data_IF_720182382314
#
_entry.id   IF_720182382314
#
_cell.length_a   1.000
_cell.length_b   1.000
_cell.length_c   1.000
_cell.angle_alpha   90.00
_cell.angle_beta   90.00
_cell.angle_gamma   90.00
#
_symmetry.space_group_name_H-M   'P 1'
#
loop_
_entity.id
_entity.type
_entity.pdbx_description
1 polymer ?
#
# COMPACT_ATOMS: atom_id res chain seq x y z
N UNK A 1 42.61 31.48 -28.38
CA UNK A 1 41.34 31.59 -28.24
C UNK A 1 40.34 30.89 -27.95
N UNK A 2 39.58 31.02 -26.85
CA UNK A 2 38.50 29.84 -26.35
C UNK A 2 37.25 29.94 -26.39
N UNK A 3 36.91 29.12 -28.06
CA UNK A 3 35.59 28.87 -28.48
C UNK A 3 35.00 28.77 -27.54
N UNK A 4 33.79 29.70 -27.54
CA UNK A 4 32.79 29.74 -26.76
C UNK A 4 31.83 28.36 -27.18
N UNK A 5 31.25 27.64 -26.64
CA UNK A 5 30.44 26.85 -27.03
C UNK A 5 29.11 27.67 -26.81
N UNK A 6 28.30 28.21 -28.17
CA UNK A 6 27.17 28.34 -27.75
C UNK A 6 26.06 26.98 -27.25
N UNK A 7 25.75 27.59 -26.38
CA UNK A 7 24.91 26.81 -25.43
C UNK A 7 23.16 26.92 -26.30
N UNK A 8 22.86 25.62 -26.79
CA UNK A 8 21.70 25.38 -27.30
C UNK A 8 20.58 25.75 -26.51
N UNK A 9 20.05 27.32 -26.67
CA UNK A 9 18.30 27.62 -25.72
C UNK A 9 17.24 27.13 -26.44
N UNK A 10 16.29 26.19 -25.71
CA UNK A 10 15.54 26.36 -26.20
C UNK A 10 14.20 27.19 -25.03
N UNK A 11 13.07 27.51 -25.28
CA UNK A 11 12.45 28.21 -24.63
C UNK A 11 10.86 27.68 -24.15
N UNK A 12 10.40 27.40 -23.39
CA UNK A 12 8.87 26.95 -23.11
C UNK A 12 7.98 28.02 -22.42
N UNK A 13 6.81 28.40 -22.70
CA UNK A 13 6.40 29.08 -22.03
C UNK A 13 5.29 28.67 -21.31
N UNK A 14 5.49 28.82 -20.18
CA UNK A 14 4.59 28.64 -19.03
C UNK A 14 3.19 29.57 -18.50
N UNK A 15 2.05 29.28 -18.74
CA UNK A 15 1.12 30.67 -18.11
C UNK A 15 0.21 29.59 -16.94
N UNK A 16 0.07 30.00 -16.07
CA UNK A 16 -1.05 29.62 -14.90
C UNK A 16 -2.35 29.73 -14.60
N UNK A 17 -3.26 29.35 -14.60
CA UNK A 17 -4.35 29.43 -14.24
C UNK A 17 -4.48 29.69 -13.16
N UNK A 18 -4.80 30.87 -12.03
CA UNK A 18 -4.77 31.20 -11.00
C UNK A 18 -6.18 30.72 -10.49
N UNK A 19 -7.15 30.75 -11.04
CA UNK A 19 -9.17 29.64 -10.87
C UNK A 19 -8.22 28.29 -10.58
N UNK A 20 -7.35 27.22 -11.03
CA UNK A 20 -7.32 26.42 -10.87
C UNK A 20 -6.48 26.50 -9.28
N UNK A 21 -7.13 25.35 -8.32
CA UNK A 21 -6.30 25.68 -7.17
C UNK A 21 -4.61 24.80 -7.30
N UNK A 22 -4.54 24.12 -7.72
CA UNK A 22 -3.55 23.40 -7.46
C UNK A 22 -1.93 24.34 -8.82
N UNK A 23 -2.51 25.02 -9.79
CA UNK A 23 -1.61 25.93 -10.35
C UNK A 23 -1.23 27.37 -9.84
N UNK A 24 -2.81 27.75 -8.83
CA UNK A 24 -2.18 28.59 -7.65
C UNK A 24 -1.35 28.64 -6.81
N UNK A 25 -1.10 27.23 -6.30
CA UNK A 25 -0.61 26.59 -5.59
C UNK A 25 0.74 26.69 -6.02
N UNK A 26 0.94 26.11 -7.05
CA UNK A 26 2.31 25.63 -8.02
C UNK A 26 3.19 26.89 -7.78
N UNK A 27 2.52 28.48 -8.40
CA UNK A 27 2.64 29.94 -8.83
C UNK A 27 2.63 30.41 -7.30
N UNK A 28 2.44 29.87 -6.41
CA UNK A 28 2.95 30.28 -4.91
C UNK A 28 4.27 29.76 -4.39
N UNK A 29 4.51 28.53 -4.72
CA UNK A 29 5.52 27.41 -4.40
C UNK A 29 6.93 27.95 -5.37
N UNK A 30 6.82 28.53 -6.87
CA UNK A 30 7.33 29.00 -7.49
C UNK A 30 7.85 30.73 -7.28
N UNK A 31 6.81 31.56 -6.91
CA UNK A 31 7.40 32.90 -6.16
C UNK A 31 8.20 33.35 -5.21
N UNK A 32 7.90 32.35 -4.12
CA UNK A 32 8.94 31.99 -3.16
C UNK A 32 10.48 31.63 -3.67
N UNK A 33 10.82 31.03 -4.64
CA UNK A 33 12.13 31.10 -5.33
C UNK A 33 12.30 32.01 -5.99
N UNK A 34 13.87 32.39 -5.77
CA UNK A 34 14.34 33.64 -6.40
C UNK A 34 14.65 33.48 -7.44
N UNK A 35 14.31 34.73 -8.65
CA UNK A 35 13.95 34.36 -10.19
C UNK A 35 14.64 34.19 -11.20
N UNK A 36 16.16 34.04 -10.73
CA UNK A 36 17.25 33.24 -11.22
C UNK A 36 17.43 32.06 -11.08
N UNK A 37 16.54 31.58 -9.94
CA UNK A 37 16.45 29.84 -10.11
C UNK A 37 15.09 29.42 -10.40
N UNK A 38 14.03 29.55 -10.80
CA UNK A 38 13.08 29.10 -10.90
C UNK A 38 12.70 27.63 -11.65
N UNK A 39 13.20 28.55 -13.37
CA UNK A 39 13.48 27.57 -14.13
C UNK A 39 14.23 26.33 -13.71
N UNK A 40 15.25 26.21 -13.26
CA UNK A 40 16.26 25.47 -12.74
C UNK A 40 15.55 24.68 -11.41
N UNK A 41 14.72 25.50 -10.73
CA UNK A 41 14.17 24.74 -9.80
C UNK A 41 13.20 23.48 -10.12
N UNK A 42 12.47 23.91 -11.31
CA UNK A 42 11.37 23.53 -11.93
C UNK A 42 11.54 21.83 -12.72
N UNK A 43 13.13 22.47 -13.43
CA UNK A 43 13.63 21.02 -14.06
C UNK A 43 14.09 20.12 -13.24
N UNK A 44 14.53 20.76 -12.26
CA UNK A 44 14.82 19.54 -10.98
C UNK A 44 13.73 18.53 -10.31
N UNK A 45 12.57 19.81 -10.53
CA UNK A 45 11.41 18.95 -9.61
C UNK A 45 10.63 17.91 -10.49
N UNK A 46 10.74 18.04 -11.72
CA UNK A 46 9.97 17.27 -13.21
C UNK A 46 11.17 16.05 -12.89
N UNK A 47 12.58 16.16 -13.65
CA UNK A 47 13.26 15.15 -13.34
C UNK A 47 13.24 14.28 -11.81
N UNK A 48 13.07 14.53 -10.80
CA UNK A 48 12.61 13.83 -9.33
C UNK A 48 11.62 13.05 -8.95
N UNK A 49 10.57 13.86 -9.28
CA UNK A 49 8.99 13.28 -10.28
C UNK A 49 9.51 12.28 -11.01
N UNK A 50 9.75 11.83 -11.95
CA UNK A 50 10.02 11.00 -12.84
C UNK A 50 10.99 9.73 -12.00
N UNK A 51 12.02 9.75 -11.45
CA UNK A 51 12.46 9.18 -10.80
C UNK A 51 11.84 8.56 -9.67
N UNK A 52 11.35 9.20 -8.69
CA UNK A 52 10.41 8.90 -7.60
C UNK A 52 9.30 7.71 -8.28
N UNK A 53 8.60 8.15 -9.64
CA UNK A 53 7.58 7.27 -10.07
C UNK A 53 8.78 5.84 -10.48
N UNK A 54 9.58 5.90 -11.07
CA UNK A 54 10.28 4.66 -11.85
C UNK A 54 10.69 3.94 -10.45
N UNK A 55 11.33 4.70 -9.19
CA UNK A 55 11.82 3.47 -8.05
C UNK A 55 10.41 3.23 -7.37
N UNK A 56 9.50 4.03 -7.51
CA UNK A 56 8.13 3.21 -6.89
C UNK A 56 7.66 2.17 -7.66
N UNK A 57 8.15 1.83 -8.88
CA UNK A 57 7.20 0.88 -9.96
C UNK A 57 8.49 -0.22 -9.58
N UNK A 58 10.02 0.37 -9.70
CA UNK A 58 10.85 -0.75 -9.00
C UNK A 58 10.68 -1.56 -7.68
N UNK A 59 10.47 -0.60 -7.07
CA UNK A 59 10.27 -1.80 -5.62
C UNK A 59 8.36 -2.43 -5.54
N UNK A 60 7.63 -1.63 -6.52
CA UNK A 60 6.68 -2.44 -6.68
C UNK A 60 6.96 -3.94 -6.97
N UNK A 61 7.61 -4.02 -8.49
CA UNK A 61 8.02 -5.09 -9.43
C UNK A 61 8.80 -6.19 -8.26
N UNK A 62 10.10 -5.92 -7.33
CA UNK A 62 10.87 -6.70 -6.40
C UNK A 62 9.95 -7.00 -5.30
N UNK A 63 8.94 -6.55 -4.95
CA UNK A 63 7.81 -6.65 -3.56
C UNK A 63 6.80 -8.19 -4.23
N UNK A 64 6.62 -7.76 -5.50
CA UNK A 64 5.84 -8.85 -6.57
C UNK A 64 6.47 -9.89 -6.51
N UNK A 65 7.36 -10.14 -7.27
CA UNK A 65 8.03 -10.81 -7.07
C UNK A 65 9.05 -11.58 -5.87
N UNK A 66 9.25 -11.29 -4.97
CA UNK A 66 9.60 -11.49 -4.19
C UNK A 66 8.44 -12.46 -3.18
N UNK A 67 7.58 -11.75 -3.20
CA UNK A 67 6.08 -12.36 -2.24
C UNK A 67 5.10 -13.52 -3.56
N UNK A 68 5.50 -13.43 -4.82
CA UNK A 68 5.14 -14.54 -5.73
C UNK A 68 6.05 -15.74 -5.81
N UNK A 69 7.62 -15.69 -4.64
CA UNK A 69 8.19 -16.73 -4.35
C UNK A 69 7.59 -17.48 -3.10
N UNK A 70 6.79 -16.75 -1.98
CA UNK A 70 6.18 -17.15 -0.29
C UNK A 70 5.55 -17.96 -0.65
N UNK A 71 5.35 -19.07 -0.16
CA UNK A 71 3.82 -19.82 -0.30
C UNK A 71 3.40 -18.95 1.27
N UNK A 72 2.69 -18.37 1.13
CA UNK A 72 2.04 -17.77 2.74
C UNK A 72 1.33 -19.30 3.42
N UNK A 73 2.01 -19.51 4.49
CA UNK A 73 1.46 -20.45 5.53
C UNK A 73 0.18 -19.66 5.64
N UNK A 74 -0.55 -19.62 5.04
CA UNK A 74 -2.15 -18.79 5.95
C UNK A 74 -2.37 -20.10 6.95
N UNK A 75 -1.58 -19.55 8.44
CA UNK A 75 -2.03 -20.20 9.43
C UNK A 75 -2.91 -20.91 9.19
N UNK A 76 -3.56 -22.13 8.50
CA UNK A 76 -3.97 -23.18 8.66
C UNK A 76 -4.86 -22.64 10.35
N UNK A 77 -5.24 -21.70 11.01
CA UNK A 77 -6.12 -22.15 12.27
C UNK A 77 -6.65 -23.48 12.40
N UNK A 78 -5.83 -24.18 13.07
CA UNK A 78 -6.17 -25.64 13.28
C UNK A 78 -6.87 -24.56 14.48
N UNK A 79 -8.52 -24.58 14.21
CA UNK A 79 -9.60 -24.90 14.59
C UNK A 79 -9.31 -26.57 14.33
N UNK A 80 -8.80 -27.24 15.89
CA UNK A 80 -9.84 -28.02 16.41
C UNK A 80 -10.43 -27.14 17.31
N UNK A 81 -11.55 -27.25 16.31
CA UNK A 81 -13.01 -27.63 17.31
C UNK A 81 -12.43 -28.67 18.21
N UNK A 82 -12.31 -28.44 19.27
CA UNK A 82 -12.68 -30.25 20.00
C UNK A 82 -13.58 -30.64 19.65
N UNK A 83 -13.42 -32.07 18.69
CA UNK A 83 -14.67 -32.46 18.32
C UNK A 83 -15.82 -33.05 19.50
N UNK A 84 -16.46 -32.24 20.24
CA UNK A 84 -17.14 -32.79 21.06
C UNK A 84 -18.05 -34.03 19.85
N UNK A 85 -17.64 -35.24 19.91
CA UNK A 85 -17.98 -35.85 18.95
C UNK A 85 -17.32 -37.65 19.51
N UNK A 86 -16.72 -37.80 20.71
CA UNK A 86 -16.57 -39.19 20.93
C UNK A 86 -16.88 -39.38 22.32
N UNK A 87 -18.22 -39.31 22.51
CA UNK A 87 -18.90 -39.27 23.69
C UNK A 87 -18.93 -41.29 23.71
N UNK A 88 -18.53 -41.48 24.73
CA UNK A 88 -18.58 -43.42 24.65
C UNK A 88 -19.72 -43.49 24.84
N UNK A 89 -21.11 -44.75 24.08
CA UNK A 89 -22.05 -45.13 24.52
C UNK A 89 -22.58 -45.15 25.67
N UNK A 90 -21.76 -45.81 26.62
CA UNK A 90 -21.63 -45.76 28.16
C UNK A 90 -21.99 -45.16 28.87
N UNK A 91 -20.99 -43.77 28.37
CA UNK A 91 -21.39 -42.52 28.97
C UNK A 91 -23.09 -42.14 28.61
N UNK A 92 -23.42 -42.02 27.48
CA UNK A 92 -24.88 -41.26 27.54
C UNK A 92 -25.79 -42.80 27.93
N UNK A 93 -25.40 -43.80 28.06
CA UNK A 93 -26.62 -44.71 28.46
C UNK A 93 -26.24 -44.53 30.12
N UNK A 94 -25.68 -44.21 30.98
CA UNK A 94 -25.52 -43.85 32.13
C UNK A 94 -26.16 -42.32 32.34
N UNK A 95 -25.80 -41.37 31.06
CA UNK A 95 -27.28 -39.84 31.81
C UNK A 95 -28.22 -40.13 31.59
N UNK A 96 -28.37 -41.34 30.59
CA UNK A 96 -30.27 -41.68 30.32
C UNK A 96 -30.70 -42.32 31.55
N UNK A 97 -29.99 -43.34 31.99
CA UNK A 97 -30.10 -44.01 32.87
C UNK A 97 -30.77 -43.33 34.17
N UNK A 98 -29.27 -42.25 34.38
CA UNK A 98 -30.12 -40.93 35.80
C UNK A 98 -31.33 -40.04 35.67
N UNK A 99 -31.62 -40.06 34.20
CA UNK A 99 -33.02 -38.95 33.72
C UNK A 99 -34.03 -39.98 33.86
N UNK A 100 -34.37 -41.35 33.73
CA UNK A 100 -35.24 -42.20 33.83
C UNK A 100 -35.75 -42.56 35.66
N UNK A 101 -34.33 -42.34 35.90
CA UNK A 101 -34.71 -42.75 37.94
C UNK A 101 -35.23 -40.95 38.72
N UNK A 102 -34.93 -39.77 37.19
CA UNK A 102 -35.37 -38.54 38.20
C UNK A 102 -36.98 -38.77 37.45
N UNK A 103 -37.59 -39.24 36.66
CA UNK A 103 -38.97 -38.80 36.04
C UNK A 103 -39.85 -40.24 36.55
N UNK A 104 -39.90 -41.09 37.36
CA UNK A 104 -40.74 -42.03 38.47
C UNK A 104 -41.26 -40.80 39.37
N UNK A 105 -41.02 -39.45 39.68
CA UNK A 105 -41.73 -39.03 41.03
C UNK A 105 -42.45 -38.04 40.38
N UNK A 106 -43.50 -37.91 39.52
CA UNK A 106 -44.45 -36.61 39.81
C UNK A 106 -45.52 -37.14 38.81
#
# INVERSE_FOLDING_TARGET
MRKQTEQKRARLNLSLNLSAPSQREAWRQLCAIPSGQRTDAVCRAICRMYEQDALLEAVRQIVREELCGVEFISGKETTEQPQAGDVDDNVLGFLLGLQQEGDDTA
#
